data_IF_191317373215
#
_entry.id   IF_191317373215
#
_cell.length_a   1.000
_cell.length_b   1.000
_cell.length_c   1.000
_cell.angle_alpha   90.00
_cell.angle_beta   90.00
_cell.angle_gamma   90.00
#
_symmetry.space_group_name_H-M   'P 1'
#
loop_
_entity.id
_entity.type
_entity.pdbx_description
1 polymer ?
#
# COMPACT_ATOMS: atom_id res chain seq x y z
N UNK A 1 -12.09 -21.93 -1.91
CA UNK A 1 -11.24 -21.07 -1.65
C UNK A 1 -11.61 -20.30 -0.06
N UNK A 2 -10.84 -20.57 0.80
CA UNK A 2 -11.13 -19.79 1.96
C UNK A 2 -10.60 -18.41 2.39
N UNK A 3 -11.44 -17.55 3.21
CA UNK A 3 -11.65 -16.23 2.98
C UNK A 3 -11.14 -15.75 4.62
N UNK A 4 -10.18 -15.71 4.91
CA UNK A 4 -10.15 -15.19 6.60
C UNK A 4 -9.35 -13.54 6.57
N UNK A 5 -9.61 -13.16 7.55
CA UNK A 5 -9.70 -11.81 8.13
C UNK A 5 -9.18 -11.77 9.64
N UNK A 6 -7.43 -11.16 9.45
CA UNK A 6 -6.74 -11.47 10.86
C UNK A 6 -6.70 -10.21 10.92
N UNK A 7 -5.72 -9.41 12.19
CA UNK A 7 -5.14 -8.70 12.66
C UNK A 7 -3.40 -8.52 12.90
N UNK A 8 -2.58 -8.41 12.31
CA UNK A 8 -1.33 -8.23 13.12
C UNK A 8 -1.03 -7.48 13.21
N UNK A 9 0.17 -7.45 13.91
CA UNK A 9 0.78 -6.31 14.39
C UNK A 9 2.40 -5.88 13.97
N UNK A 10 2.69 -5.06 13.48
CA UNK A 10 3.68 -4.07 12.44
C UNK A 10 4.81 -4.09 14.05
N UNK A 11 6.34 -3.51 13.22
CA UNK A 11 6.85 -3.51 14.28
C UNK A 11 6.65 -2.10 15.04
N UNK A 12 5.86 -2.17 14.84
CA UNK A 12 5.70 -0.28 15.88
C UNK A 12 4.44 -0.96 16.75
N UNK A 13 3.85 -2.16 17.04
CA UNK A 13 3.09 -2.52 17.01
C UNK A 13 1.80 -2.41 17.45
N UNK A 14 1.54 -1.46 16.01
CA UNK A 14 0.51 -1.34 15.55
C UNK A 14 -0.79 -2.32 15.07
N UNK A 15 -1.69 -2.42 14.81
CA UNK A 15 -2.63 -3.32 14.32
C UNK A 15 -2.82 -3.05 13.10
N UNK A 16 -1.86 -4.12 12.40
CA UNK A 16 -2.39 -4.15 10.86
C UNK A 16 -3.61 -5.28 10.51
N UNK A 17 -4.67 -4.78 9.61
CA UNK A 17 -5.92 -5.61 8.87
C UNK A 17 -6.06 -6.26 7.48
N UNK A 18 -5.13 -7.87 7.77
CA UNK A 18 -5.20 -8.66 6.57
C UNK A 18 -6.09 -9.34 6.21
N UNK A 19 -6.68 -9.21 4.96
CA UNK A 19 -7.38 -9.94 4.21
C UNK A 19 -6.87 -10.89 3.31
N UNK A 20 -6.99 -11.99 3.89
CA UNK A 20 -6.31 -13.68 3.16
C UNK A 20 -7.48 -14.58 2.19
N UNK A 21 -7.37 -14.92 1.15
CA UNK A 21 -7.69 -15.28 0.27
C UNK A 21 -7.23 -16.51 -0.23
N UNK A 22 -6.92 -17.63 0.39
CA UNK A 22 -6.18 -19.09 -0.02
C UNK A 22 -7.17 -19.96 -1.17
N UNK A 23 -6.45 -19.94 -1.76
CA UNK A 23 -6.52 -20.67 -2.91
C UNK A 23 -5.71 -22.52 -2.13
N UNK A 24 -7.03 -23.86 -2.94
CA UNK A 24 -7.08 -24.79 -2.34
C UNK A 24 -5.56 -25.86 -3.25
N UNK A 25 -5.80 -25.43 -4.42
CA UNK A 25 -4.67 -25.54 -5.07
C UNK A 25 -3.52 -24.54 -5.05
N UNK A 26 -3.54 -23.95 -4.55
CA UNK A 26 -2.48 -22.41 -5.11
C UNK A 26 -1.32 -22.89 -6.13
N UNK A 27 -1.40 -21.90 -7.16
CA UNK A 27 -0.04 -21.94 -8.08
C UNK A 27 0.88 -20.81 -7.38
N UNK A 28 0.74 -20.03 -6.88
CA UNK A 28 1.52 -19.12 -6.31
C UNK A 28 0.93 -17.69 -5.34
N UNK A 29 1.53 -17.08 -5.27
CA UNK A 29 1.40 -16.19 -3.80
C UNK A 29 0.96 -14.49 -4.70
N UNK A 30 0.31 -13.79 -3.70
CA UNK A 30 0.33 -12.46 -5.08
C UNK A 30 0.16 -11.08 -3.12
N UNK A 31 1.24 -10.30 -3.20
CA UNK A 31 0.29 -9.13 -2.17
C UNK A 31 -0.47 -8.30 -3.44
N UNK A 32 -1.12 -7.58 -2.99
CA UNK A 32 -1.90 -6.01 -3.28
C UNK A 32 -2.22 -5.35 -2.16
N UNK A 33 -1.53 -4.40 -3.07
CA UNK A 33 -1.54 -2.60 -1.97
C UNK A 33 -2.40 -2.05 -2.75
N UNK A 34 -3.63 -1.16 -1.67
CA UNK A 34 -4.17 0.18 -2.04
C UNK A 34 -3.03 1.14 -1.88
N UNK A 35 -3.87 2.35 -2.46
CA UNK A 35 -3.21 3.14 -2.69
C UNK A 35 -3.05 4.51 -1.40
N UNK A 36 -2.86 5.80 -1.39
CA UNK A 36 -3.14 6.89 -0.61
C UNK A 36 -4.10 6.89 0.15
N UNK A 37 -4.37 6.84 1.48
CA UNK A 37 -6.21 7.00 2.09
C UNK A 37 -6.93 5.79 1.25
N UNK A 38 -6.45 4.65 0.93
CA UNK A 38 -7.10 3.77 0.47
C UNK A 38 -7.34 2.30 0.93
N UNK A 39 -7.54 1.39 1.21
CA UNK A 39 -8.32 0.25 2.06
C UNK A 39 -8.16 -0.99 1.04
N UNK A 40 -8.28 -2.01 1.99
CA UNK A 40 -7.79 -3.30 1.09
C UNK A 40 -9.48 -3.93 0.01
N UNK A 41 -10.12 -3.73 0.49
CA UNK A 41 -11.44 -3.60 -0.22
C UNK A 41 -12.40 -2.97 -1.28
N UNK A 42 -11.32 -1.35 -1.66
CA UNK A 42 -11.71 -0.48 -2.61
C UNK A 42 -11.77 -1.84 -4.37
N UNK A 43 -13.13 -1.04 -5.20
CA UNK A 43 -13.10 -1.56 -6.41
C UNK A 43 -11.80 -2.17 -7.01
N UNK A 44 -10.88 -1.37 -7.06
CA UNK A 44 -10.25 -1.67 -8.34
C UNK A 44 -8.85 -2.50 -7.56
N UNK A 45 -8.56 -2.31 -5.82
CA UNK A 45 -7.85 -3.45 -5.19
C UNK A 45 -8.29 -4.92 -5.39
N UNK A 46 -9.67 -4.96 -5.57
CA UNK A 46 -10.74 -5.77 -5.39
C UNK A 46 -10.73 -6.67 -6.70
N UNK A 47 -10.49 -5.88 -7.94
CA UNK A 47 -10.20 -6.17 -9.31
C UNK A 47 -9.30 -6.97 -9.83
N UNK A 48 -7.83 -6.82 -8.82
CA UNK A 48 -6.44 -6.77 -9.03
C UNK A 48 -6.46 -8.13 -7.96
N UNK A 49 -6.63 -8.24 -7.47
CA UNK A 49 -6.87 -9.26 -6.48
C UNK A 49 -7.96 -10.61 -7.52
N UNK A 50 -8.80 -10.20 -7.39
CA UNK A 50 -9.54 -11.03 -8.72
C UNK A 50 -8.91 -11.66 -10.02
N UNK A 51 -8.21 -10.89 -10.47
CA UNK A 51 -7.05 -11.46 -11.52
C UNK A 51 -6.25 -12.38 -10.92
N UNK A 52 -5.99 -12.84 -9.59
CA UNK A 52 -4.69 -13.49 -9.57
C UNK A 52 -5.81 -14.96 -8.63
N UNK A 53 -6.70 -14.17 -8.42
CA UNK A 53 -7.71 -16.07 -7.62
C UNK A 53 -7.92 -16.39 -9.30
N UNK A 54 -8.75 -16.05 -9.96
CA UNK A 54 -8.84 -16.51 -11.36
C UNK A 54 -8.27 -17.59 -12.04
N UNK A 55 -6.39 -17.09 -11.32
CA UNK A 55 -5.64 -17.79 -11.85
C UNK A 55 -5.43 -19.32 -11.08
N UNK A 56 -5.92 -19.27 -9.69
CA UNK A 56 -5.39 -19.73 -8.78
C UNK A 56 -4.17 -19.54 -8.49
N UNK A 57 -4.13 -18.23 -7.98
CA UNK A 57 -2.95 -17.83 -6.83
C UNK A 57 -3.95 -17.62 -5.49
N UNK A 58 -2.87 -17.38 -4.62
CA UNK A 58 -3.49 -17.03 -3.17
C UNK A 58 -3.47 -15.54 -3.44
N UNK A 59 -4.27 -14.61 -1.98
CA UNK A 59 -4.16 -13.01 -2.65
C UNK A 59 -4.22 -12.88 -0.97
N UNK A 60 -3.43 -11.94 -1.05
CA UNK A 60 -2.97 -11.47 0.69
C UNK A 60 -3.25 -9.80 0.12
N UNK A 61 -4.15 -9.01 0.69
CA UNK A 61 -4.81 -7.95 0.76
C UNK A 61 -4.36 -7.22 1.96
N UNK A 62 -4.53 -6.03 2.52
CA UNK A 62 -4.19 -5.21 3.63
C UNK A 62 -4.57 -4.21 3.86
N UNK A 63 -5.09 -3.31 4.64
CA UNK A 63 -5.03 -1.74 4.77
C UNK A 63 -3.57 -1.36 5.79
N UNK A 64 -3.09 -0.75 5.08
CA UNK A 64 -1.80 -0.22 6.07
C UNK A 64 -2.21 0.74 7.18
N UNK A 65 -1.48 0.92 8.15
CA UNK A 65 -1.58 2.34 9.32
C UNK A 65 -1.65 3.11 8.47
N UNK A 66 -2.46 4.22 9.12
CA UNK A 66 -2.66 5.60 8.61
C UNK A 66 -3.48 5.27 7.21
N UNK A 67 -4.53 4.97 7.54
CA UNK A 67 -5.20 4.78 6.43
C UNK A 67 -6.83 4.89 6.45
N UNK A 68 -8.08 5.28 5.74
CA UNK A 68 -8.96 5.23 5.75
C UNK A 68 -9.89 3.67 6.10
N UNK A 69 -8.83 2.75 6.43
CA UNK A 69 -9.50 1.33 6.42
C UNK A 69 -9.33 1.02 7.58
N UNK A 70 -9.33 -0.22 8.22
CA UNK A 70 -9.58 -1.18 9.63
C UNK A 70 -8.17 -0.87 10.33
N UNK A 71 -6.93 -0.49 10.23
CA UNK A 71 -5.76 -0.90 10.51
C UNK A 71 -6.08 0.42 11.14
N UNK A 72 -4.48 0.46 12.43
CA UNK A 72 -4.79 1.24 13.28
C UNK A 72 -3.78 2.59 12.73
N UNK A 73 -4.03 3.94 13.74
CA UNK A 73 -3.40 5.17 13.28
C UNK A 73 -4.68 6.04 12.64
N UNK A 74 -3.89 7.05 11.83
CA UNK A 74 -4.97 8.02 11.18
C UNK A 74 -4.34 8.66 9.90
N UNK A 75 -5.17 8.66 8.70
CA UNK A 75 -4.84 9.19 7.76
C UNK A 75 -3.95 10.61 7.23
N UNK A 76 -3.90 11.81 8.05
CA UNK A 76 -2.72 12.47 8.42
C UNK A 76 -1.43 12.27 8.49
N UNK A 77 -0.71 11.21 9.04
CA UNK A 77 0.43 10.85 9.17
C UNK A 77 0.62 9.99 8.52
N UNK A 78 0.27 9.50 7.16
CA UNK A 78 0.33 8.53 6.18
C UNK A 78 1.81 8.91 5.57
N UNK A 79 2.50 8.25 5.41
CA UNK A 79 3.84 8.71 4.59
C UNK A 79 4.26 7.23 3.48
N UNK A 80 5.17 7.34 2.79
CA UNK A 80 5.49 6.29 1.91
C UNK A 80 6.18 5.05 2.68
N UNK A 81 7.35 5.97 3.80
CA UNK A 81 8.14 4.91 4.89
C UNK A 81 7.10 3.92 5.13
N UNK A 82 5.78 4.74 6.29
CA UNK A 82 5.18 3.79 6.78
C UNK A 82 4.38 2.70 5.76
N UNK A 83 3.91 3.06 4.69
CA UNK A 83 3.38 2.08 3.89
C UNK A 83 4.40 1.06 3.16
N UNK A 84 5.38 1.18 2.71
CA UNK A 84 6.81 0.42 2.90
C UNK A 84 6.71 -0.54 4.24
N UNK A 85 6.92 0.11 5.44
CA UNK A 85 7.34 -0.49 6.31
C UNK A 85 6.46 -1.95 7.01
N UNK A 86 4.98 -1.00 6.38
CA UNK A 86 3.86 -2.31 6.89
C UNK A 86 3.60 -3.35 5.72
N UNK A 87 3.99 -3.22 4.11
CA UNK A 87 4.42 -4.41 3.17
C UNK A 87 5.44 -5.18 3.88
N UNK A 88 6.20 -4.61 4.32
CA UNK A 88 7.62 -5.60 5.03
C UNK A 88 7.00 -6.45 5.49
N UNK A 89 6.31 -5.82 6.56
CA UNK A 89 5.87 -6.80 8.12
C UNK A 89 4.66 -7.27 7.85
N UNK A 90 3.98 -7.13 6.52
CA UNK A 90 2.78 -8.22 6.25
C UNK A 90 3.60 -9.15 5.45
N UNK A 91 4.72 -8.90 4.79
CA UNK A 91 5.18 -10.36 3.61
C UNK A 91 6.02 -11.19 5.10
N UNK A 92 6.49 -10.47 5.99
CA UNK A 92 7.40 -10.95 6.97
C UNK A 92 6.85 -11.92 7.83
N UNK A 93 5.32 -11.73 8.00
CA UNK A 93 4.31 -11.97 8.98
C UNK A 93 3.95 -13.73 8.33
N UNK A 94 3.91 -13.25 7.09
CA UNK A 94 3.28 -14.01 5.54
C UNK A 94 4.02 -15.35 5.76
N UNK A 95 5.56 -14.74 5.94
CA UNK A 95 6.70 -16.44 5.87
C UNK A 95 6.45 -16.88 7.09
N UNK A 96 5.61 -17.05 7.93
CA UNK A 96 5.43 -18.20 9.36
C UNK A 96 4.11 -18.84 8.71
N UNK A 97 3.52 -18.38 7.52
CA UNK A 97 2.50 -19.04 7.59
C UNK A 97 2.39 -20.63 6.32
N UNK A 98 1.91 -21.98 6.74
CA UNK A 98 1.92 -22.71 6.47
C UNK A 98 1.53 -22.88 4.63
N UNK A 99 0.42 -21.45 4.28
CA UNK A 99 0.19 -21.14 2.27
C UNK A 99 1.29 -19.79 2.19
N UNK A 100 2.42 -19.99 2.55
CA UNK A 100 3.38 -18.92 2.17
C UNK A 100 4.18 -19.57 1.05
N UNK A 101 4.20 -19.04 0.02
CA UNK A 101 5.43 -19.60 -1.26
C UNK A 101 5.79 -18.28 -1.71
N UNK A 102 7.71 -18.31 -1.55
CA UNK A 102 8.42 -17.35 -2.47
C UNK A 102 8.68 -18.40 -4.14
N UNK A 103 8.92 -17.69 -5.01
CA UNK A 103 9.16 -16.44 -5.60
C UNK A 103 6.95 -15.92 -5.69
N UNK A 104 6.95 -14.69 -5.16
CA UNK A 104 5.06 -14.51 -5.04
C UNK A 104 4.82 -13.09 -5.77
N UNK A 105 4.24 -12.62 -6.41
CA UNK A 105 3.59 -11.51 -7.37
C UNK A 105 3.42 -10.32 -6.00
N UNK A 106 3.41 -9.14 -6.97
CA UNK A 106 3.32 -7.56 -5.93
C UNK A 106 2.22 -6.84 -7.15
N UNK A 107 1.19 -6.48 -7.12
CA UNK A 107 0.12 -5.49 -7.53
C UNK A 107 0.14 -4.37 -6.55
N UNK A 108 -0.01 -3.23 -6.46
CA UNK A 108 0.11 -2.10 -6.39
C UNK A 108 -0.34 -0.48 -7.19
N UNK A 109 -1.63 -0.49 -6.13
CA UNK A 109 -1.46 1.24 -7.11
C UNK A 109 -1.16 2.34 -6.39
N UNK A 110 -0.80 3.30 -7.43
CA UNK A 110 -0.55 4.86 -6.69
C UNK A 110 0.36 4.85 -5.64
N UNK A 111 0.46 4.93 -4.49
CA UNK A 111 1.53 4.71 -3.24
C UNK A 111 2.02 3.36 -3.31
N UNK A 112 0.77 2.69 -3.06
CA UNK A 112 1.22 1.01 -3.28
C UNK A 112 2.33 0.49 -4.05
N UNK A 113 1.88 1.21 -5.28
CA UNK A 113 2.99 0.80 -6.41
C UNK A 113 4.48 1.30 -6.28
N UNK A 114 4.24 2.16 -5.58
CA UNK A 114 5.98 2.58 -5.17
C UNK A 114 6.58 1.78 -4.01
N UNK A 115 5.84 1.40 -2.56
CA UNK A 115 6.00 0.58 -1.99
C UNK A 115 6.11 -1.12 -2.64
N UNK A 116 5.79 -1.34 -3.35
CA UNK A 116 6.06 -2.76 -4.02
C UNK A 116 7.55 -2.87 -4.86
N UNK A 117 7.68 -1.32 -5.51
CA UNK A 117 8.47 -1.26 -6.38
C UNK A 117 9.66 -1.32 -5.49
N UNK A 118 10.12 -0.69 -4.36
CA UNK A 118 10.74 -0.30 -3.47
C UNK A 118 11.20 -1.89 -2.98
N UNK A 119 10.25 -2.72 -2.77
CA UNK A 119 10.62 -3.81 -1.88
C UNK A 119 11.07 -4.76 -2.80
N UNK A 120 10.34 -4.96 -4.36
CA UNK A 120 11.19 -5.54 -5.20
C UNK A 120 13.04 -5.16 -5.71
N UNK A 121 12.72 -3.71 -6.01
CA UNK A 121 14.28 -3.12 -5.76
C UNK A 121 15.18 -3.95 -4.36
N UNK A 122 15.14 -4.31 -3.70
CA UNK A 122 15.60 -4.59 -2.51
C UNK A 122 15.83 -5.98 -2.08
N UNK A 123 14.85 -6.34 -2.71
CA UNK A 123 14.32 -7.73 -2.78
C UNK A 123 13.82 -9.01 -3.95
N UNK A 124 14.75 -8.73 -4.89
CA UNK A 124 14.34 -9.19 -6.32
C UNK A 124 14.23 -10.78 -6.27
N UNK A 125 14.88 -11.35 -5.64
CA UNK A 125 14.64 -12.88 -5.65
C UNK A 125 13.78 -13.32 -5.01
N UNK A 126 12.73 -12.32 -4.37
CA UNK A 126 11.03 -12.88 -3.38
C UNK A 126 10.11 -12.31 -4.98
N UNK A 127 10.33 -11.60 -5.65
CA UNK A 127 9.36 -11.20 -6.31
C UNK A 127 9.45 -11.89 -8.21
N UNK A 128 8.56 -12.55 -8.07
CA UNK A 128 8.03 -13.68 -9.86
C UNK A 128 7.65 -12.64 -10.43
N UNK A 129 7.01 -11.52 -9.93
CA UNK A 129 6.22 -10.39 -11.31
C UNK A 129 5.73 -9.22 -10.48
N UNK A 130 6.28 -8.08 -10.92
CA UNK A 130 5.58 -6.41 -10.11
C UNK A 130 4.57 -6.09 -11.09
N UNK A 131 3.59 -5.28 -10.71
CA UNK A 131 2.56 -4.84 -11.44
C UNK A 131 2.37 -3.76 -10.90
N UNK A 132 3.43 -2.01 -10.68
CA UNK A 132 3.19 -0.87 -10.64
C UNK A 132 2.17 0.30 -11.05
N UNK A 133 0.81 -0.34 -10.49
CA UNK A 133 -0.02 0.53 -11.62
C UNK A 133 -0.18 2.34 -11.01
N UNK A 134 -0.45 2.45 -11.92
CA UNK A 134 -0.69 4.27 -11.87
C UNK A 134 0.63 4.66 -10.92
N UNK A 135 1.76 4.14 -10.47
CA UNK A 135 2.51 4.18 -9.84
C UNK A 135 3.49 5.65 -9.41
N UNK A 136 3.18 5.82 -8.11
CA UNK A 136 4.17 7.39 -7.76
C UNK A 136 6.14 6.86 -8.16
N UNK A 137 6.58 7.15 -9.12
CA UNK A 137 8.11 6.75 -9.39
C UNK A 137 9.08 7.69 -8.66
N UNK A 138 8.46 9.05 -8.77
CA UNK A 138 9.88 9.99 -7.88
C UNK A 138 8.85 10.99 -7.38
N UNK A 139 9.36 11.19 -5.91
CA UNK A 139 8.99 12.23 -5.10
C UNK A 139 9.74 13.56 -5.67
N UNK A 140 10.35 13.71 -5.90
CA UNK A 140 10.89 14.71 -6.41
C UNK A 140 10.20 15.61 -7.65
N UNK A 141 9.93 14.54 -8.73
CA UNK A 141 9.25 14.73 -10.26
C UNK A 141 7.88 15.15 -9.81
N UNK A 142 7.57 14.62 -8.77
CA UNK A 142 5.91 14.99 -7.91
C UNK A 142 5.82 16.03 -7.61
N UNK A 143 6.90 17.01 -6.94
CA UNK A 143 6.91 18.35 -6.76
C UNK A 143 6.94 19.44 -8.07
N UNK A 144 7.69 18.56 -8.74
CA UNK A 144 8.06 19.67 -9.89
C UNK A 144 6.95 19.92 -11.41
N UNK A 145 6.11 18.65 -11.32
CA UNK A 145 5.05 18.59 -12.10
C UNK A 145 3.46 19.20 -11.55
N UNK A 146 3.80 19.94 -10.30
CA UNK A 146 2.25 20.62 -9.42
C UNK A 146 2.25 21.84 -9.19
N UNK A 147 1.37 22.65 -8.97
CA UNK A 147 1.42 24.04 -8.73
C UNK A 147 2.18 24.03 -7.25
N UNK A 148 3.11 25.40 -7.50
CA UNK A 148 3.62 25.27 -6.66
C UNK A 148 3.56 26.11 -5.39
N UNK A 149 2.18 26.91 -5.54
CA UNK A 149 1.52 28.00 -4.54
C UNK A 149 1.10 26.84 -3.70
N UNK A 150 0.53 25.82 -4.16
CA UNK A 150 0.07 24.72 -3.53
C UNK A 150 0.82 23.88 -2.25
N UNK A 151 2.05 23.40 -2.96
CA UNK A 151 3.13 23.14 -2.06
C UNK A 151 3.11 24.23 -0.98
N UNK A 152 3.75 25.56 -1.21
CA UNK A 152 4.23 26.23 -0.40
C UNK A 152 3.10 26.50 0.41
N UNK A 153 2.02 26.71 0.17
CA UNK A 153 0.67 26.69 1.88
C UNK A 153 0.85 25.75 1.82
N UNK A 154 0.82 24.40 1.26
CA UNK A 154 0.72 23.03 2.38
C UNK A 154 2.08 23.19 3.74
N UNK A 155 3.30 23.21 3.11
CA UNK A 155 4.91 23.97 3.89
C UNK A 155 4.15 24.72 5.19
N UNK A 156 3.70 26.19 4.60
CA UNK A 156 3.35 26.79 5.76
C UNK A 156 2.26 26.47 6.50
N UNK A 157 1.01 26.19 6.08
CA UNK A 157 0.32 25.55 7.25
C UNK A 157 0.28 24.42 7.88
N UNK A 158 1.91 23.99 7.38
CA UNK A 158 1.80 22.11 7.88
C UNK A 158 0.68 21.03 7.72
N UNK A 159 -0.28 21.47 6.52
CA UNK A 159 -1.49 20.28 6.37
C UNK A 159 -2.06 20.56 4.87
N UNK A 160 -2.25 19.84 4.39
CA UNK A 160 -3.31 19.87 3.16
C UNK A 160 -4.55 19.19 3.79
N UNK A 161 -5.63 20.00 3.55
CA UNK A 161 -6.84 19.48 3.67
C UNK A 161 -7.77 19.44 2.02
N UNK A 162 -8.32 18.40 1.78
CA UNK A 162 -8.99 18.41 0.74
C UNK A 162 -10.11 17.39 0.76
N UNK A 163 -10.64 17.52 0.15
CA UNK A 163 -12.10 16.89 0.22
C UNK A 163 -11.87 15.25 -0.57
N UNK A 164 -12.78 14.05 0.12
CA UNK A 164 -12.68 12.86 -0.93
C UNK A 164 -13.47 13.08 -2.44
N UNK A 165 -12.80 12.46 -3.20
CA UNK A 165 -13.18 12.38 -4.53
C UNK A 165 -14.28 11.61 -4.71
N UNK A 166 -13.98 9.93 -3.60
CA UNK A 166 -14.90 8.95 -3.34
C UNK A 166 -15.72 8.70 -2.83
N UNK A 167 -15.41 9.74 -1.61
CA UNK A 167 -16.67 9.63 -0.20
C UNK A 167 -17.27 11.43 -0.22
N UNK A 168 -17.86 11.86 -0.78
CA UNK A 168 -18.39 13.22 -0.62
C UNK A 168 -18.64 13.72 1.25
N UNK A 169 -18.13 14.69 1.45
CA UNK A 169 -18.40 15.07 2.83
C UNK A 169 -17.15 14.35 3.77
N UNK A 170 -16.02 14.09 3.17
CA UNK A 170 -14.66 13.53 3.84
C UNK A 170 -13.82 14.33 3.51
N UNK A 171 -13.44 14.97 4.76
CA UNK A 171 -12.61 15.81 4.26
C UNK A 171 -11.17 14.95 4.61
N UNK A 172 -10.06 15.00 3.85
CA UNK A 172 -9.02 14.09 4.10
C UNK A 172 -7.75 15.65 4.72
N UNK A 173 -7.40 15.31 5.74
CA UNK A 173 -6.67 16.35 6.05
C UNK A 173 -5.04 15.24 6.66
N UNK A 174 -3.77 15.70 5.26
CA UNK A 174 -2.32 15.44 5.49
C UNK A 174 -1.27 15.86 5.62
N UNK A 175 -0.17 15.80 6.77
CA UNK A 175 0.62 16.64 7.25
C UNK A 175 1.44 16.91 6.14
N UNK A 176 2.84 17.54 6.20
CA UNK A 176 3.70 18.44 5.31
C UNK A 176 4.35 17.02 4.98
N UNK A 177 5.09 16.33 6.88
CA UNK A 177 5.59 14.98 6.99
C UNK A 177 5.51 14.40 5.51
N UNK A 178 4.58 13.54 4.71
CA UNK A 178 3.59 13.25 3.83
C UNK A 178 4.84 13.60 2.67
N UNK A 179 5.38 14.96 2.74
CA UNK A 179 6.06 14.95 1.01
C UNK A 179 7.63 14.87 1.56
N UNK A 180 7.87 15.27 2.65
CA UNK A 180 9.20 15.69 3.42
C UNK A 180 9.62 14.03 3.54
N UNK A 181 8.92 12.81 3.36
CA UNK A 181 9.17 11.68 3.50
C UNK A 181 9.21 10.92 2.09
N UNK A 182 7.92 11.65 1.01
CA UNK A 182 8.36 11.26 -0.18
C UNK A 182 9.34 11.57 -1.11
N UNK A 183 10.08 12.61 -0.80
CA UNK A 183 11.67 13.15 -1.13
C UNK A 183 12.82 12.46 -0.86
N UNK A 184 12.70 11.17 -0.09
CA UNK A 184 13.63 10.20 -0.05
C UNK A 184 13.31 9.17 -0.71
N UNK A 185 12.50 9.24 -1.17
CA UNK A 185 12.08 8.07 -2.58
C UNK A 185 12.39 8.44 -4.14
N UNK A 186 13.00 7.53 -4.83
CA UNK A 186 13.57 8.08 -6.12
C UNK A 186 13.30 6.11 -7.17
N UNK A 187 12.48 6.27 -7.65
CA UNK A 187 12.85 4.73 -8.56
C UNK A 187 13.58 4.87 -10.21
N UNK A 188 14.05 6.13 -10.19
CA UNK A 188 14.70 6.95 -11.67
C UNK A 188 16.08 7.31 -11.29
#
# INVERSE_FOLDING_TARGET
MKLEKVIIKNRKGQGIVVLLEIAPDQKGLAFVMHGLGGYKEQPHVEVFAKAFLDNNYSVIRFDTTNTFGESDGNYEDATISNYYEDLEDVIEWAKNQEWYQEPFCLAGHSLGGICISLYAQKYPENVKALAPISSVVSGKLSLETKDKEHFDEWKKTGYRIKESSSKPGLMKKLKWSHISDRLKYDLI
#
